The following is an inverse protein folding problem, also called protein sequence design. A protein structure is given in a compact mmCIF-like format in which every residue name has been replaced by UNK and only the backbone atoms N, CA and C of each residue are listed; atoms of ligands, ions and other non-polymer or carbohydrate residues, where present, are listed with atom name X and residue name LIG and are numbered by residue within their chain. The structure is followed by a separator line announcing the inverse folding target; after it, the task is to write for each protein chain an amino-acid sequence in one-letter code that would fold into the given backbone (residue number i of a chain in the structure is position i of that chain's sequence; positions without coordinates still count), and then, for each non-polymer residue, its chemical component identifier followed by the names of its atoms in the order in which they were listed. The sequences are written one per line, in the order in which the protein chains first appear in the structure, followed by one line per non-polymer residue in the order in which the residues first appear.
data_IF_659704197547
#
_entry.id   IF_659704197547
#
_cell.length_a   1.000
_cell.length_b   1.000
_cell.length_c   1.000
_cell.angle_alpha   90.00
_cell.angle_beta   90.00
_cell.angle_gamma   90.00
#
_symmetry.space_group_name_H-M   'P 1'
#
loop_
_entity.id
_entity.type
_entity.pdbx_description
1 polymer ?
#
# COMPACT_ATOMS: atom_id res chain seq x y z
N UNK A 1 -7.17 -52.95 -21.32
CA UNK A 1 -6.22 -52.66 -22.33
C UNK A 1 -5.64 -51.22 -22.37
N UNK A 2 -3.90 -52.01 -22.39
CA UNK A 2 -2.94 -51.52 -22.21
C UNK A 2 -2.17 -50.69 -23.86
N UNK A 3 -2.02 -49.16 -23.74
CA UNK A 3 -2.00 -48.61 -24.96
C UNK A 3 -0.26 -48.30 -24.57
N UNK A 4 0.47 -48.71 -25.36
CA UNK A 4 1.87 -48.16 -25.58
C UNK A 4 2.24 -47.05 -26.37
N UNK A 5 2.53 -46.15 -25.85
CA UNK A 5 2.77 -45.21 -27.04
C UNK A 5 4.27 -45.00 -27.56
N UNK A 6 4.72 -45.11 -28.63
CA UNK A 6 5.68 -45.12 -29.14
C UNK A 6 6.43 -44.03 -29.43
N UNK A 7 8.15 -44.12 -29.13
CA UNK A 7 8.89 -43.40 -28.85
C UNK A 7 9.29 -42.83 -30.93
N UNK A 8 9.45 -41.76 -31.08
CA UNK A 8 9.89 -40.92 -32.27
C UNK A 8 11.56 -40.74 -31.99
N UNK A 9 12.38 -40.50 -32.55
CA UNK A 9 13.83 -40.17 -33.02
C UNK A 9 14.03 -38.54 -33.36
N UNK A 10 14.91 -37.74 -32.34
CA UNK A 10 16.18 -37.14 -33.09
C UNK A 10 15.77 -36.16 -34.18
N UNK A 11 15.95 -34.67 -33.98
CA UNK A 11 15.94 -33.72 -34.46
C UNK A 11 17.28 -33.20 -33.99
N UNK A 12 18.40 -33.18 -34.99
CA UNK A 12 19.59 -32.56 -34.66
C UNK A 12 19.47 -30.83 -35.22
N UNK A 13 19.75 -29.96 -34.45
CA UNK A 13 19.68 -28.61 -34.94
C UNK A 13 21.21 -28.11 -34.42
N UNK A 14 21.69 -27.93 -35.72
CA UNK A 14 23.05 -26.95 -36.11
C UNK A 14 23.11 -26.04 -35.06
N UNK A 15 24.86 -26.11 -34.69
CA UNK A 15 25.46 -24.73 -34.46
C UNK A 15 26.17 -23.55 -35.01
N UNK A 16 25.36 -22.95 -34.96
CA UNK A 16 25.54 -21.95 -35.85
C UNK A 16 26.64 -20.68 -35.10
N UNK A 17 27.86 -21.00 -34.90
CA UNK A 17 29.17 -20.35 -34.61
C UNK A 17 29.07 -19.58 -35.97
N UNK A 18 28.56 -18.14 -35.14
CA UNK A 18 29.53 -17.01 -35.82
C UNK A 18 28.64 -15.40 -35.39
N UNK A 19 29.11 -15.13 -34.24
CA UNK A 19 29.25 -13.67 -33.58
C UNK A 19 30.28 -13.25 -32.99
N UNK A 20 31.45 -13.91 -32.39
CA UNK A 20 32.08 -13.09 -31.68
C UNK A 20 32.99 -12.03 -32.63
N UNK A 21 33.03 -10.72 -32.31
CA UNK A 21 33.91 -9.60 -32.49
C UNK A 21 33.05 -8.72 -32.65
N UNK A 22 32.21 -7.89 -31.71
CA UNK A 22 31.56 -6.38 -31.61
C UNK A 22 31.35 -5.39 -30.48
N UNK A 23 32.08 -6.19 -29.11
CA UNK A 23 32.09 -5.74 -27.54
C UNK A 23 32.93 -5.23 -26.74
N UNK A 24 33.76 -4.14 -27.33
CA UNK A 24 34.84 -3.53 -26.72
C UNK A 24 35.18 -2.06 -27.32
N UNK A 25 34.26 -0.84 -26.59
CA UNK A 25 34.53 0.27 -26.76
C UNK A 25 33.33 1.16 -25.76
N UNK A 26 32.00 0.28 -25.81
CA UNK A 26 30.85 0.89 -24.95
C UNK A 26 31.08 1.11 -23.10
N UNK A 27 32.43 1.14 -22.43
CA UNK A 27 32.21 1.02 -20.94
C UNK A 27 32.67 1.56 -19.97
N UNK A 28 33.26 3.30 -21.14
CA UNK A 28 33.94 4.17 -20.37
C UNK A 28 33.12 6.14 -20.26
N UNK A 29 31.89 5.63 -20.87
CA UNK A 29 30.72 6.80 -20.84
C UNK A 29 29.96 6.92 -19.80
N UNK A 30 29.39 5.69 -19.34
CA UNK A 30 28.85 5.72 -18.31
C UNK A 30 28.84 6.31 -16.80
N UNK A 31 30.02 6.19 -16.20
CA UNK A 31 30.93 6.84 -15.14
C UNK A 31 30.20 8.17 -15.04
N UNK A 32 30.58 9.22 -15.90
CA UNK A 32 30.64 10.61 -15.49
C UNK A 32 29.60 11.32 -15.18
N UNK A 33 28.64 10.68 -15.74
CA UNK A 33 27.35 11.21 -15.79
C UNK A 33 26.60 10.78 -14.35
N UNK A 34 26.71 9.90 -14.07
CA UNK A 34 26.09 9.59 -12.38
C UNK A 34 26.75 10.71 -11.22
N UNK A 35 27.92 10.49 -11.78
CA UNK A 35 29.26 11.28 -10.42
C UNK A 35 28.32 13.13 -10.65
N UNK A 36 27.89 13.43 -11.56
CA UNK A 36 27.34 15.17 -11.85
C UNK A 36 25.62 14.90 -11.37
N UNK A 37 25.37 13.44 -11.08
CA UNK A 37 23.63 13.91 -10.17
C UNK A 37 23.97 13.74 -9.16
N UNK A 38 24.59 12.81 -8.53
CA UNK A 38 24.61 12.96 -7.12
C UNK A 38 25.12 14.21 -6.31
N UNK A 39 26.01 15.42 -6.96
CA UNK A 39 26.05 16.34 -6.29
C UNK A 39 24.93 17.58 -6.33
N UNK A 40 23.79 17.12 -7.39
CA UNK A 40 22.77 17.74 -7.17
C UNK A 40 21.66 17.35 -6.11
N UNK A 41 21.81 16.32 -6.47
CA UNK A 41 20.81 15.52 -4.38
C UNK A 41 21.04 16.09 -3.74
N UNK A 42 21.89 16.54 -2.86
CA UNK A 42 22.56 16.53 -1.53
C UNK A 42 21.99 18.17 -1.78
N UNK A 43 21.52 19.14 -2.89
CA UNK A 43 21.07 20.38 -2.95
C UNK A 43 19.79 20.52 -2.17
N UNK A 44 18.78 19.72 -2.40
CA UNK A 44 17.63 19.89 -2.72
C UNK A 44 16.46 19.64 -1.03
N UNK A 45 17.58 18.86 -0.35
CA UNK A 45 16.41 18.12 0.78
C UNK A 45 17.48 18.60 2.13
N UNK A 46 17.10 19.69 3.47
CA UNK A 46 17.33 20.11 4.08
C UNK A 46 17.85 18.73 4.95
N UNK A 47 18.86 19.35 5.22
CA UNK A 47 19.76 17.87 6.36
C UNK A 47 18.68 17.78 7.20
N UNK A 48 18.43 16.40 7.20
CA UNK A 48 16.92 16.13 8.68
C UNK A 48 18.02 16.02 10.15
N UNK A 49 17.44 17.18 10.92
CA UNK A 49 18.32 17.37 12.10
C UNK A 49 17.90 15.97 12.53
N UNK A 50 18.24 14.73 12.88
CA UNK A 50 17.87 13.75 13.60
C UNK A 50 17.45 14.02 15.06
N UNK A 51 18.30 14.54 15.88
CA UNK A 51 18.71 15.23 16.97
C UNK A 51 17.16 16.16 17.36
N UNK A 52 17.11 17.10 16.56
CA UNK A 52 15.72 17.71 16.56
C UNK A 52 14.19 16.99 16.60
N UNK A 53 14.19 16.04 15.60
CA UNK A 53 13.05 15.03 15.48
C UNK A 53 13.17 14.61 16.94
N UNK A 54 14.19 13.73 17.27
CA UNK A 54 14.26 13.11 18.64
C UNK A 54 13.70 14.14 19.80
N UNK A 55 14.33 15.33 19.79
CA UNK A 55 13.87 16.45 20.82
C UNK A 55 12.31 16.98 20.57
N UNK A 56 11.69 16.63 19.51
CA UNK A 56 10.58 16.72 19.55
C UNK A 56 9.57 15.37 19.77
N UNK A 57 9.89 14.41 19.45
CA UNK A 57 9.66 13.05 20.23
C UNK A 57 9.39 13.43 21.49
N UNK A 58 10.39 13.35 22.28
CA UNK A 58 10.78 13.37 23.61
C UNK A 58 9.75 14.36 24.19
N UNK A 59 9.70 15.68 23.95
CA UNK A 59 8.87 16.50 24.22
C UNK A 59 7.59 16.08 24.13
N UNK A 60 7.06 15.41 23.20
CA UNK A 60 5.34 15.16 23.20
C UNK A 60 5.16 14.02 23.71
N UNK A 61 6.19 13.24 23.68
CA UNK A 61 6.04 12.22 24.68
C UNK A 61 5.78 12.55 26.16
N UNK A 62 6.77 13.70 26.48
CA UNK A 62 6.53 13.60 28.01
C UNK A 62 5.11 15.28 28.26
N UNK A 63 4.34 15.58 27.15
CA UNK A 63 3.59 16.35 27.60
C UNK A 63 2.54 15.52 27.61
N UNK A 64 2.45 14.28 27.23
CA UNK A 64 1.12 13.01 28.07
C UNK A 64 1.14 12.67 29.16
N UNK A 65 -0.21 12.65 29.46
CA UNK A 65 -0.56 12.01 31.20
C UNK A 65 0.06 10.41 30.80
N UNK A 66 0.30 10.10 32.37
CA UNK A 66 0.85 8.81 32.61
C UNK A 66 0.25 7.59 31.64
N UNK A 67 -1.38 7.80 32.04
CA UNK A 67 -2.19 6.53 31.52
C UNK A 67 -1.88 6.56 29.93
N UNK A 68 -1.81 7.91 29.52
CA UNK A 68 -2.06 8.22 27.60
C UNK A 68 -1.05 7.08 27.07
N UNK A 69 0.18 7.58 27.86
CA UNK A 69 1.64 7.03 27.60
C UNK A 69 1.27 5.77 27.64
N UNK A 70 0.61 4.86 28.89
CA UNK A 70 1.41 3.13 28.65
C UNK A 70 0.33 2.85 28.41
N UNK A 71 -0.88 3.50 27.91
CA UNK A 71 -2.15 3.03 26.96
C UNK A 71 -1.31 2.96 25.29
N UNK A 72 -0.73 4.10 25.07
CA UNK A 72 0.45 3.83 23.77
C UNK A 72 1.42 2.58 23.68
N UNK A 73 2.12 2.27 25.00
CA UNK A 73 2.81 1.87 24.75
C UNK A 73 2.56 0.14 24.57
N UNK A 74 1.31 0.04 25.55
CA UNK A 74 0.25 -1.20 25.37
C UNK A 74 -0.32 -1.81 24.21
N UNK A 75 -0.47 -0.45 23.41
CA UNK A 75 -1.13 -0.97 21.60
C UNK A 75 0.21 -1.12 20.97
N UNK A 76 1.62 -0.57 20.98
CA UNK A 76 2.49 -0.40 20.25
C UNK A 76 2.95 -1.96 20.09
N UNK A 77 2.89 -2.71 21.54
CA UNK A 77 3.52 -4.23 22.02
C UNK A 77 2.80 -4.99 21.77
N UNK A 78 0.97 -4.24 21.47
CA UNK A 78 0.02 -5.49 21.05
C UNK A 78 -0.72 -6.29 22.57
N UNK A 79 -0.35 -5.13 23.49
CA UNK A 79 -1.75 -5.46 24.50
C UNK A 79 -2.80 -5.22 24.48
N UNK A 80 -3.56 -4.05 24.42
CA UNK A 80 -4.40 -3.60 24.29
C UNK A 80 -4.85 -3.19 23.14
N UNK A 81 -5.70 -2.64 22.70
CA UNK A 81 -6.32 -2.03 21.17
C UNK A 81 -7.10 -0.96 21.52
N UNK A 82 -7.34 0.20 20.53
CA UNK A 82 -7.90 1.09 20.64
C UNK A 82 -8.78 1.12 19.61
N UNK A 83 -9.62 -0.29 19.62
CA UNK A 83 -10.57 -0.67 18.98
C UNK A 83 -12.06 0.32 19.66
N UNK A 84 -13.05 1.15 19.19
CA UNK A 84 -14.02 1.41 19.66
C UNK A 84 -15.03 0.47 19.70
N UNK A 85 -15.54 0.38 21.02
CA UNK A 85 -16.53 -1.60 20.66
C UNK A 85 -17.95 -0.67 20.62
N UNK A 86 -17.93 -1.68 19.34
CA UNK A 86 -19.08 -1.66 18.73
C UNK A 86 -20.54 -1.98 18.89
N UNK A 87 -21.66 -1.14 18.66
CA UNK A 87 -23.15 -1.55 19.04
C UNK A 87 -23.93 -1.89 17.84
N UNK A 88 -24.86 -2.11 17.30
CA UNK A 88 -25.47 -1.02 16.27
C UNK A 88 -26.02 -0.24 16.28
N UNK A 89 -26.22 0.60 17.49
CA UNK A 89 -27.32 1.56 16.80
C UNK A 89 -25.89 2.84 16.83
N UNK A 90 -24.85 2.98 17.29
CA UNK A 90 -23.63 3.42 17.17
C UNK A 90 -23.25 3.64 15.74
N UNK A 91 -23.20 2.18 15.22
CA UNK A 91 -23.06 2.11 13.61
C UNK A 91 -24.04 2.67 12.61
N UNK A 92 -25.11 2.58 13.01
CA UNK A 92 -26.13 3.28 12.28
C UNK A 92 -26.25 4.67 12.23
N UNK A 93 -25.89 5.68 13.52
CA UNK A 93 -26.42 6.61 14.09
C UNK A 93 -24.90 7.21 12.72
N UNK A 94 -23.31 6.55 13.41
CA UNK A 94 -22.51 6.65 12.39
C UNK A 94 -22.70 6.51 10.77
N UNK A 95 -23.22 5.64 10.46
CA UNK A 95 -23.19 5.66 8.67
C UNK A 95 -24.57 7.00 8.33
N UNK A 96 -25.38 7.18 9.37
CA UNK A 96 -26.02 8.63 9.06
C UNK A 96 -26.00 9.65 8.86
N UNK A 97 -24.52 9.69 10.21
CA UNK A 97 -24.04 11.42 10.19
C UNK A 97 -22.81 10.96 9.13
N UNK A 98 -22.31 9.68 8.39
CA UNK A 98 -21.25 9.75 7.61
C UNK A 98 -21.68 9.81 5.80
N UNK A 99 -23.14 10.09 5.68
CA UNK A 99 -24.11 9.89 4.59
C UNK A 99 -23.97 11.84 4.19
N UNK A 100 -24.63 12.34 5.50
CA UNK A 100 -24.33 13.73 5.95
C UNK A 100 -23.49 14.76 5.31
N UNK A 101 -22.57 14.40 5.94
CA UNK A 101 -20.82 14.78 5.69
C UNK A 101 -20.65 14.81 4.66
N UNK A 102 -20.40 13.33 3.81
CA UNK A 102 -20.96 13.38 2.21
C UNK A 102 -21.18 14.54 1.29
N UNK A 103 -22.71 14.63 2.27
CA UNK A 103 -23.48 15.42 1.27
C UNK A 103 -23.07 16.98 1.60
N UNK A 104 -22.76 17.14 2.82
CA UNK A 104 -22.05 18.78 2.96
C UNK A 104 -20.67 18.77 2.31
N UNK A 105 -19.94 17.75 1.83
CA UNK A 105 -18.31 18.56 1.33
C UNK A 105 -18.81 18.97 -0.02
N UNK A 106 -18.08 20.53 0.00
CA UNK A 106 -18.02 21.62 -1.87
C UNK A 106 -17.41 20.94 -2.27
N UNK A 107 -16.24 20.29 -2.03
CA UNK A 107 -15.35 20.43 -2.85
C UNK A 107 -15.44 19.09 -3.64
N UNK A 108 -15.63 19.62 -5.16
CA UNK A 108 -16.34 18.66 -6.45
C UNK A 108 -14.74 18.03 -6.66
N UNK A 109 -13.52 18.04 -7.03
CA UNK A 109 -12.58 17.53 -6.99
C UNK A 109 -12.36 16.51 -5.99
N UNK A 110 -12.61 16.24 -4.50
CA UNK A 110 -12.56 15.84 -3.47
C UNK A 110 -13.91 14.43 -4.08
N UNK A 111 -15.00 14.84 -4.56
CA UNK A 111 -16.00 14.03 -4.78
C UNK A 111 -15.86 13.36 -6.11
N UNK A 112 -15.09 13.49 -6.83
CA UNK A 112 -14.97 13.27 -8.51
C UNK A 112 -15.54 11.49 -8.54
N UNK A 113 -14.45 11.02 -7.75
CA UNK A 113 -14.71 8.94 -7.70
C UNK A 113 -15.97 8.30 -7.27
N UNK A 114 -16.47 9.44 -6.29
CA UNK A 114 -17.72 8.91 -6.03
C UNK A 114 -19.08 9.70 -6.38
N UNK A 115 -19.14 11.06 -7.38
CA UNK A 115 -20.16 11.30 -8.49
C UNK A 115 -19.69 10.18 -9.01
N UNK A 116 -19.07 10.14 -9.82
CA UNK A 116 -18.78 8.54 -10.70
C UNK A 116 -19.42 7.64 -10.46
N UNK A 117 -19.41 6.99 -9.22
CA UNK A 117 -20.08 5.92 -8.68
C UNK A 117 -21.28 6.12 -8.34
N UNK A 118 -21.88 7.36 -7.83
CA UNK A 118 -23.45 7.75 -8.05
C UNK A 118 -23.87 7.36 -9.52
N UNK A 119 -23.45 8.31 -10.66
CA UNK A 119 -23.33 7.95 -11.64
C UNK A 119 -24.05 6.74 -12.49
N UNK A 120 -22.97 5.69 -12.38
CA UNK A 120 -23.19 4.23 -12.62
C UNK A 120 -23.61 3.46 -11.85
N UNK A 121 -24.76 3.83 -10.40
CA UNK A 121 -25.16 3.33 -9.95
C UNK A 121 -24.88 2.10 -9.25
N UNK A 122 -23.33 2.59 -8.76
CA UNK A 122 -22.43 1.22 -7.84
C UNK A 122 -23.35 1.11 -6.50
N UNK A 123 -23.27 0.09 -6.29
CA UNK A 123 -24.04 -0.70 -5.14
C UNK A 123 -22.72 -1.08 -4.26
N UNK A 124 -21.59 -1.21 -4.50
CA UNK A 124 -20.25 -1.43 -4.44
C UNK A 124 -19.87 -0.21 -2.96
N UNK A 125 -19.68 0.96 -3.38
CA UNK A 125 -18.88 1.88 -2.42
C UNK A 125 -20.23 2.50 -1.59
N UNK A 126 -21.99 2.27 -2.03
CA UNK A 126 -21.99 2.81 -1.06
C UNK A 126 -23.22 1.38 -0.33
N UNK A 127 -22.32 -0.12 -0.47
CA UNK A 127 -22.48 -0.84 0.54
C UNK A 127 -22.14 -0.34 1.91
N UNK A 128 -22.80 -0.75 2.89
CA UNK A 128 -22.35 -0.76 4.32
C UNK A 128 -21.46 -1.06 4.86
N UNK A 129 -21.41 -1.99 4.37
CA UNK A 129 -19.59 -2.78 4.69
C UNK A 129 -18.57 -2.22 4.20
N UNK A 130 -18.07 -1.54 3.14
CA UNK A 130 -17.38 -0.65 2.39
C UNK A 130 -17.26 0.61 3.33
N UNK A 131 -18.39 1.67 3.50
CA UNK A 131 -18.43 2.50 4.23
C UNK A 131 -17.88 2.21 5.50
N UNK A 132 -17.96 0.77 6.77
CA UNK A 132 -17.56 0.89 7.62
C UNK A 132 -16.24 0.40 7.92
N UNK A 133 -15.61 0.23 6.73
CA UNK A 133 -14.14 0.35 6.65
C UNK A 133 -13.46 1.14 6.97
N UNK A 134 -13.77 2.62 6.61
CA UNK A 134 -13.52 3.73 6.53
C UNK A 134 -13.35 4.01 8.27
N UNK A 135 -14.98 4.33 8.65
CA UNK A 135 -15.35 4.47 9.82
C UNK A 135 -14.49 4.31 10.62
N UNK A 136 -14.52 2.26 10.26
CA UNK A 136 -13.22 1.74 11.89
C UNK A 136 -11.93 2.27 11.96
N UNK A 137 -11.13 2.65 10.87
CA UNK A 137 -10.20 3.23 10.60
C UNK A 137 -9.89 4.12 11.32
N UNK A 138 -11.23 5.42 11.46
CA UNK A 138 -10.67 6.23 12.17
C UNK A 138 -11.48 6.46 13.19
N UNK A 139 -11.81 5.63 13.95
CA UNK A 139 -11.94 5.38 15.40
C UNK A 139 -13.77 5.85 15.04
N UNK A 140 -14.62 5.68 14.07
CA UNK A 140 -15.87 6.21 14.10
C UNK A 140 -16.00 7.82 14.05
N UNK A 141 -14.66 8.82 13.57
CA UNK A 141 -14.53 10.06 13.65
C UNK A 141 -15.26 10.47 12.29
N UNK A 142 -16.24 10.49 12.19
CA UNK A 142 -17.30 10.76 10.57
C UNK A 142 -16.31 11.79 9.74
N UNK A 143 -15.80 12.50 10.18
CA UNK A 143 -15.35 13.78 9.28
C UNK A 143 -14.32 12.99 8.54
N UNK A 144 -13.37 12.41 9.51
CA UNK A 144 -12.11 12.13 8.80
C UNK A 144 -12.31 10.71 7.67
N UNK A 145 -12.94 10.12 8.75
CA UNK A 145 -13.57 8.65 7.68
C UNK A 145 -14.32 9.38 6.29
N UNK A 146 -14.88 9.94 6.30
CA UNK A 146 -15.95 10.92 5.07
C UNK A 146 -14.14 11.41 4.36
N UNK A 147 -13.25 11.68 4.95
CA UNK A 147 -12.30 12.30 3.89
C UNK A 147 -11.57 11.09 3.41
N UNK A 148 -10.90 10.12 4.23
CA UNK A 148 -10.31 9.60 3.63
C UNK A 148 -11.21 8.27 2.80
N UNK A 149 -12.44 8.32 3.02
CA UNK A 149 -12.81 7.24 1.94
C UNK A 149 -12.80 8.50 0.81
N UNK A 150 -13.31 9.61 0.41
CA UNK A 150 -13.32 10.09 -0.96
C UNK A 150 -12.18 10.35 -1.43
N UNK A 151 -10.89 10.50 -0.76
CA UNK A 151 -9.28 10.54 -1.57
C UNK A 151 -8.97 8.95 -1.93
N UNK A 152 -9.71 7.95 -1.11
CA UNK A 152 -9.12 6.44 -1.10
C UNK A 152 -10.07 6.33 -2.59
N UNK A 153 -11.50 6.77 -2.64
CA UNK A 153 -12.34 6.69 -3.94
C UNK A 153 -11.57 7.30 -5.32
N UNK A 154 -11.12 8.05 -5.31
CA UNK A 154 -10.56 8.99 -6.38
C UNK A 154 -8.66 8.37 -6.44
N UNK A 155 -8.19 7.83 -5.93
CA UNK A 155 -6.76 7.21 -5.38
C UNK A 155 -7.13 5.37 -6.42
N UNK A 156 -8.47 5.25 -6.03
CA UNK A 156 -8.85 3.65 -6.88
C UNK A 156 -9.23 3.92 -7.72
N UNK A 157 -9.90 4.72 -8.07
CA UNK A 157 -10.62 5.12 -9.77
C UNK A 157 -8.81 5.59 -10.70
N UNK A 158 -8.19 6.19 -10.32
CA UNK A 158 -6.90 6.64 -10.45
C UNK A 158 -6.25 5.78 -11.22
N UNK A 159 -5.71 4.76 -9.81
CA UNK A 159 -5.12 3.10 -10.56
C UNK A 159 -5.48 1.83 -10.82
N UNK A 160 -7.36 1.97 -10.30
CA UNK A 160 -7.51 1.12 -10.86
C UNK A 160 -8.86 1.12 -12.26
N UNK A 161 -9.03 2.23 -12.60
CA UNK A 161 -10.13 3.03 -13.26
C UNK A 161 -11.91 2.19 -12.59
N UNK A 162 -12.64 2.42 -13.13
CA UNK A 162 -13.96 2.60 -12.52
C UNK A 162 -14.41 0.78 -12.31
N UNK A 163 -13.68 -0.09 -12.50
CA UNK A 163 -14.27 -1.43 -12.09
C UNK A 163 -13.77 -1.42 -10.18
N UNK A 164 -12.45 -0.58 -10.02
CA UNK A 164 -12.81 -0.60 -8.55
C UNK A 164 -13.83 0.06 -7.47
N UNK A 165 -14.62 1.02 -8.53
CA UNK A 165 -15.98 1.46 -7.52
C UNK A 165 -17.10 0.67 -7.97
N UNK A 166 -16.90 -0.49 -8.68
CA UNK A 166 -18.42 -1.18 -9.05
C UNK A 166 -18.21 -2.24 -8.33
N UNK A 167 -17.61 -2.35 -8.25
CA UNK A 167 -17.01 -4.03 -7.39
C UNK A 167 -15.43 -4.42 -6.49
N UNK A 168 -15.35 -5.20 -5.53
CA UNK A 168 -13.72 -5.42 -4.83
C UNK A 168 -12.83 -6.01 -6.29
N UNK A 169 -11.63 -5.42 -5.88
CA UNK A 169 -10.53 -6.14 -6.93
C UNK A 169 -10.16 -7.06 -6.41
N UNK A 170 -9.87 -7.93 -7.72
CA UNK A 170 -9.50 -9.34 -7.97
C UNK A 170 -8.01 -9.53 -8.46
N UNK A 171 -7.51 -10.47 -8.67
CA UNK A 171 -6.06 -10.94 -9.04
C UNK A 171 -6.11 -10.69 -10.41
N UNK A 172 -7.10 -10.93 -11.19
CA UNK A 172 -7.81 -10.65 -12.70
C UNK A 172 -7.50 -8.86 -12.57
N UNK A 173 -7.60 -8.18 -11.86
CA UNK A 173 -7.44 -6.69 -12.19
C UNK A 173 -6.16 -5.85 -12.03
N UNK A 174 -4.83 -6.95 -11.64
CA UNK A 174 -3.43 -6.77 -11.45
C UNK A 174 -3.04 -7.44 -13.11
N UNK A 175 -2.33 -6.60 -13.72
CA UNK A 175 -1.62 -6.63 -14.81
C UNK A 175 -0.64 -7.59 -14.87
N UNK A 176 -0.20 -8.17 -15.86
CA UNK A 176 0.86 -9.20 -15.78
C UNK A 176 2.42 -8.68 -14.95
N UNK A 177 3.07 -7.74 -14.91
CA UNK A 177 3.39 -7.37 -14.28
C UNK A 177 3.71 -7.63 -12.47
N UNK A 178 2.43 -6.34 -12.35
CA UNK A 178 2.00 -6.46 -11.00
C UNK A 178 2.00 -8.49 -10.16
N UNK A 179 1.10 -9.02 -11.27
CA UNK A 179 1.20 -10.85 -10.84
C UNK A 179 2.59 -11.29 -10.73
N UNK A 180 3.53 -10.43 -12.03
CA UNK A 180 5.06 -11.44 -11.47
C UNK A 180 5.10 -10.69 -9.87
N UNK A 181 5.09 -9.29 -9.96
CA UNK A 181 6.02 -8.53 -8.28
C UNK A 181 5.01 -9.44 -7.39
N UNK A 182 3.81 -10.02 -7.38
CA UNK A 182 3.16 -10.36 -5.82
C UNK A 182 3.87 -11.94 -6.04
N UNK A 183 3.76 -12.51 -6.86
CA UNK A 183 4.28 -14.03 -6.84
C UNK A 183 6.33 -14.06 -6.62
N UNK A 184 7.10 -12.93 -7.05
CA UNK A 184 8.18 -12.93 -6.55
C UNK A 184 8.05 -13.32 -4.87
N UNK A 185 6.69 -12.50 -3.78
CA UNK A 185 6.57 -12.61 -2.86
C UNK A 185 7.12 -11.25 -2.00
N UNK A 186 7.83 -10.48 -2.39
CA UNK A 186 8.26 -9.29 -1.77
C UNK A 186 7.14 -8.69 -0.57
N UNK A 187 5.90 -8.51 -1.16
CA UNK A 187 4.43 -8.24 -0.17
C UNK A 187 4.23 -9.37 0.23
N UNK A 188 4.30 -10.11 1.26
CA UNK A 188 3.41 -10.88 1.72
C UNK A 188 2.37 -10.99 3.11
N UNK A 189 1.30 -11.06 3.11
CA UNK A 189 0.63 -11.34 3.88
C UNK A 189 0.98 -12.85 5.45
N UNK A 190 1.37 -12.94 6.35
CA UNK A 190 1.26 -13.92 6.80
C UNK A 190 0.37 -14.26 7.96
N UNK A 191 0.77 -16.08 7.62
CA UNK A 191 -0.90 -17.02 8.10
C UNK A 191 -1.38 -16.50 9.60
N UNK A 192 -0.74 -15.94 10.41
CA UNK A 192 -0.48 -15.72 11.61
C UNK A 192 -0.74 -13.94 12.11
N UNK A 193 -1.67 -14.01 13.03
CA UNK A 193 -1.86 -12.48 13.20
C UNK A 193 -0.56 -12.09 15.22
N UNK A 194 -0.40 -10.78 15.60
CA UNK A 194 0.40 -10.78 16.34
C UNK A 194 -0.91 -10.92 17.70
N UNK A 195 0.04 -10.90 18.72
CA UNK A 195 -0.64 -10.78 20.47
C UNK A 195 -2.16 -10.22 20.37
N UNK A 196 -2.08 -8.50 19.40
CA UNK A 196 -3.49 -7.87 19.57
C UNK A 196 -4.20 -8.59 18.44
N UNK A 197 -4.55 -9.37 17.77
CA UNK A 197 -5.02 -10.01 16.39
C UNK A 197 -4.80 -9.04 15.38
N UNK A 198 -3.87 -8.44 15.51
CA UNK A 198 -3.75 -7.86 14.08
C UNK A 198 -2.76 -8.46 12.74
N UNK A 199 -3.14 -8.41 11.52
CA UNK A 199 -2.85 -9.32 10.43
C UNK A 199 -0.89 -8.76 10.78
N UNK A 200 0.09 -9.36 9.91
CA UNK A 200 1.14 -9.12 9.81
C UNK A 200 1.38 -8.81 8.06
N UNK A 201 1.75 -7.97 7.53
CA UNK A 201 2.53 -7.62 6.20
C UNK A 201 3.99 -7.83 6.15
N UNK A 202 4.44 -8.57 5.77
CA UNK A 202 5.62 -8.77 5.76
C UNK A 202 6.13 -7.91 4.19
N UNK A 203 6.58 -7.23 4.11
CA UNK A 203 7.86 -6.73 3.17
C UNK A 203 9.25 -6.94 3.20
N UNK A 204 9.47 -8.04 2.23
CA UNK A 204 10.91 -8.58 2.15
C UNK A 204 11.38 -8.14 1.29
N UNK A 205 12.78 -7.44 1.33
CA UNK A 205 14.22 -6.78 0.84
C UNK A 205 13.61 -5.37 0.40
N UNK A 206 14.43 -5.06 -0.72
CA UNK A 206 14.31 -3.60 -1.44
C UNK A 206 12.70 -3.45 -1.83
N UNK A 207 11.58 -4.89 -1.91
CA UNK A 207 10.49 -4.78 -2.33
C UNK A 207 10.72 -4.77 -4.38
N UNK A 208 11.80 -5.20 -4.70
CA UNK A 208 12.00 -5.54 -5.47
C UNK A 208 12.86 -4.67 -6.41
N UNK A 209 13.53 -3.91 -5.73
CA UNK A 209 14.54 -2.77 -5.68
C UNK A 209 13.89 -2.17 -6.97
N UNK A 210 15.04 -1.91 -8.08
CA UNK A 210 14.44 -1.13 -9.29
C UNK A 210 14.23 -1.89 -10.16
N UNK A 211 13.69 -3.33 -10.18
CA UNK A 211 13.07 -4.39 -11.10
C UNK A 211 11.72 -4.01 -11.35
N UNK A 212 10.93 -3.66 -10.53
CA UNK A 212 9.73 -2.66 -10.80
C UNK A 212 9.17 -1.37 -10.31
N UNK A 213 8.89 -1.06 -11.32
CA UNK A 213 7.85 0.29 -11.18
C UNK A 213 7.18 0.80 -9.75
N UNK A 214 7.08 2.14 -8.88
CA UNK A 214 6.33 2.40 -8.20
C UNK A 214 5.30 2.30 -8.37
N UNK A 215 4.42 2.70 -9.83
CA UNK A 215 3.07 2.09 -9.93
C UNK A 215 2.79 0.55 -9.60
N UNK A 216 3.66 -0.20 -9.91
CA UNK A 216 3.60 -1.79 -10.07
C UNK A 216 3.26 -2.45 -8.72
N UNK A 217 4.31 -1.27 -7.62
CA UNK A 217 4.40 -2.03 -6.00
C UNK A 217 3.32 -0.95 -5.25
N UNK A 218 2.70 -0.04 -5.68
CA UNK A 218 1.77 0.55 -5.35
C UNK A 218 -0.02 -0.10 -5.53
N UNK A 219 0.03 -0.71 -6.92
CA UNK A 219 -1.16 -1.61 -7.35
C UNK A 219 -1.30 -2.64 -6.49
N UNK A 220 -0.30 -3.38 -6.18
CA UNK A 220 -0.19 -4.56 -5.62
C UNK A 220 -0.36 -4.35 -4.05
N UNK A 221 0.13 -2.93 -3.47
CA UNK A 221 0.39 -2.80 -2.31
C UNK A 221 -1.74 -2.08 -1.95
N UNK A 222 -2.59 -1.89 -2.88
CA UNK A 222 -3.71 -1.37 -2.82
C UNK A 222 -4.25 -2.65 -3.05
N UNK A 223 -3.97 -3.79 -3.75
CA UNK A 223 -4.69 -5.01 -3.90
C UNK A 223 -4.66 -5.56 -2.77
N UNK A 224 -3.42 -5.76 -1.91
CA UNK A 224 -3.44 -6.57 -0.42
C UNK A 224 -3.94 -5.96 0.82
N UNK A 225 -3.63 -4.65 0.71
CA UNK A 225 -4.46 -3.76 1.44
C UNK A 225 -5.72 -3.75 1.84
N UNK A 226 -6.24 -3.01 0.37
CA UNK A 226 -8.07 -3.02 0.09
C UNK A 226 -8.77 -4.28 -0.08
N UNK A 227 -8.22 -4.71 -0.81
CA UNK A 227 -9.00 -5.91 -1.86
C UNK A 227 -8.92 -7.01 -0.63
N UNK A 228 -7.62 -7.95 -0.03
CA UNK A 228 -7.91 -8.59 0.92
C UNK A 228 -7.75 -8.46 3.19
N UNK A 229 -7.02 -7.57 3.33
CA UNK A 229 -6.72 -7.23 4.56
C UNK A 229 -8.14 -6.67 5.01
N UNK A 230 -8.55 -5.65 3.97
CA UNK A 230 -9.77 -4.60 4.40
C UNK A 230 -11.17 -5.71 4.49
N UNK A 231 -11.06 -6.63 4.14
CA UNK A 231 -12.45 -7.48 4.16
C UNK A 231 -12.46 -8.30 5.87
N UNK A 232 -11.36 -8.53 6.56
CA UNK A 232 -11.53 -8.81 7.81
C UNK A 232 -12.03 -7.69 8.45
N UNK A 233 -12.88 -7.88 9.28
CA UNK A 233 -13.56 -7.50 10.49
C UNK A 233 -12.42 -7.15 11.45
N UNK A 234 -11.68 -8.47 11.92
CA UNK A 234 -11.08 -8.22 12.97
C UNK A 234 -9.59 -7.28 12.94
N UNK A 235 -9.15 -7.23 11.75
CA UNK A 235 -8.14 -6.63 11.16
C UNK A 235 -8.81 -5.13 10.73
N UNK A 236 -9.73 -4.70 10.27
CA UNK A 236 -10.53 -3.80 10.24
C UNK A 236 -10.70 -2.89 11.82
N UNK A 237 -10.97 -3.58 12.85
CA UNK A 237 -10.88 -2.92 14.21
C UNK A 237 -9.79 -2.97 14.89
N UNK A 238 -8.73 -4.22 14.75
CA UNK A 238 -7.55 -4.69 15.47
C UNK A 238 -6.12 -3.28 14.79
N UNK A 239 -6.20 -3.36 13.26
CA UNK A 239 -5.46 -3.12 12.14
C UNK A 239 -4.41 -3.92 11.74
N UNK A 240 -2.91 -3.48 11.42
CA UNK A 240 -2.36 -4.23 10.60
C UNK A 240 -0.82 -4.07 11.20
N UNK A 241 0.16 -4.55 11.56
CA UNK A 241 1.68 -4.88 11.39
C UNK A 241 2.18 -4.81 9.77
N UNK A 242 3.26 -3.66 10.13
CA UNK A 242 4.40 -4.26 8.94
C UNK A 242 5.63 -4.09 9.16
N UNK A 243 5.84 -5.23 8.53
CA UNK A 243 7.29 -5.94 8.91
C UNK A 243 8.01 -5.61 7.14
N UNK A 244 9.06 -4.40 8.10
CA UNK A 244 10.50 -4.50 6.72
C UNK A 244 11.28 -5.40 7.22
N UNK A 245 12.01 -5.71 6.12
CA UNK A 245 13.78 -6.08 6.49
C UNK A 245 14.27 -5.45 5.34
N UNK A 246 14.84 -4.69 5.55
CA UNK A 246 15.69 -3.81 4.59
C UNK A 246 16.92 -4.14 4.69
N UNK A 247 17.46 -4.07 3.46
CA UNK A 247 18.37 -4.44 3.36
C UNK A 247 19.18 -3.11 2.65
N UNK A 248 20.53 -2.74 2.68
CA UNK A 248 21.37 -1.55 2.21
C UNK A 248 20.88 -0.81 0.81
N UNK A 249 20.32 -1.54 0.33
CA UNK A 249 19.69 -1.10 -1.18
C UNK A 249 18.34 -0.87 -1.10
N UNK A 250 17.15 -1.88 -0.25
CA UNK A 250 16.18 -1.57 0.47
C UNK A 250 16.41 0.67 0.43
N UNK A 251 16.93 0.44 1.74
CA UNK A 251 17.18 1.96 2.34
C UNK A 251 17.76 3.07 1.04
N UNK A 252 18.90 2.30 0.75
CA UNK A 252 18.86 3.53 -0.53
C UNK A 252 18.21 3.86 -2.07
N UNK A 253 16.49 3.12 -1.87
CA UNK A 253 15.43 2.50 -2.91
C UNK A 253 14.51 4.05 -2.03
N UNK A 254 14.94 3.82 -0.78
CA UNK A 254 13.81 4.56 -0.14
C UNK A 254 14.08 6.11 0.04
N UNK A 255 15.58 6.00 0.17
CA UNK A 255 15.98 7.57 0.14
C UNK A 255 16.20 8.30 -1.55
N UNK A 256 15.59 7.19 -2.46
CA UNK A 256 15.75 8.00 -3.60
C UNK A 256 14.08 8.33 -4.31
N UNK A 257 13.35 7.66 -2.96
CA UNK A 257 12.02 8.64 -3.83
C UNK A 257 11.52 9.68 -2.98
N UNK A 258 11.42 10.30 -3.84
CA UNK A 258 11.21 11.97 -3.62
C UNK A 258 9.35 11.76 -3.50
N UNK A 259 8.99 11.61 -2.08
CA UNK A 259 7.44 11.43 -1.52
C UNK A 259 7.03 12.71 -2.49
N UNK A 260 5.96 12.80 -3.22
CA UNK A 260 5.38 14.06 -3.63
C UNK A 260 4.09 14.47 -2.72
N UNK A 261 4.43 14.30 -1.52
CA UNK A 261 2.74 13.89 -0.68
C UNK A 261 2.92 14.79 0.71
N UNK A 262 4.06 15.16 1.08
CA UNK A 262 4.56 16.27 2.10
C UNK A 262 4.50 17.75 1.56
N UNK A 263 3.69 18.22 1.25
CA UNK A 263 2.94 19.79 1.12
C UNK A 263 1.74 19.66 0.62
N UNK A 264 0.31 20.25 1.87
CA UNK A 264 -0.49 20.51 1.79
C UNK A 264 -0.58 21.40 3.38
#
# INVERSE_FOLDING_TARGET
MIKTAKSSPNAKNVVDEKETEAKADTKNVVDEETEAKADTYEKEYPKLEVEKLEQIRAKEYSEKSNDERESLLNELHGVSSRAVPENPEMIHAALLLFQLELDKCSLEHEKRAYLRACSMKSTYVHSVGFRLKFLRAEFFHVQNATLRYLQNLNYMLDKFGEIALMRQLYMSDLNNEDIRFLKKGYMQILPFRDRAGRRILASLGSLGGFEYSMETKERVAIYICHAILSEDVVSQRKGAVMLGLLNEEAIESIRMIKMPWCCS
#
